data_IF_490019085784
#
_entry.id   IF_490019085784
#
_cell.length_a   1.000
_cell.length_b   1.000
_cell.length_c   1.000
_cell.angle_alpha   90.00
_cell.angle_beta   90.00
_cell.angle_gamma   90.00
#
_symmetry.space_group_name_H-M   'P 1'
#
loop_
_entity.id
_entity.type
_entity.pdbx_description
1 polymer ?
#
# COMPACT_ATOMS: atom_id res chain seq x y z
N UNK A 1 -0.20 6.41 22.86
CA UNK A 1 0.39 6.97 21.00
C UNK A 1 1.80 5.85 21.15
N UNK A 2 2.32 5.35 20.29
CA UNK A 2 3.89 4.69 20.00
C UNK A 2 4.79 5.75 19.23
N UNK A 3 5.79 5.88 20.06
CA UNK A 3 6.79 6.35 19.60
C UNK A 3 6.87 6.84 17.87
N UNK A 4 6.85 5.58 17.03
CA UNK A 4 6.99 5.68 15.76
C UNK A 4 5.94 6.77 15.20
N UNK A 5 4.67 6.66 16.05
CA UNK A 5 3.67 7.59 15.41
C UNK A 5 3.56 9.14 15.80
N UNK A 6 4.29 9.32 16.99
CA UNK A 6 4.30 11.19 17.25
C UNK A 6 5.46 11.71 16.41
N UNK A 7 6.82 10.60 16.14
CA UNK A 7 7.81 11.03 14.81
C UNK A 7 6.74 11.25 13.49
N UNK A 8 5.88 10.70 13.18
CA UNK A 8 5.26 10.96 11.90
C UNK A 8 4.86 12.30 12.22
N UNK A 9 3.91 12.62 13.12
CA UNK A 9 3.41 13.77 13.17
C UNK A 9 4.35 14.92 13.60
N UNK A 10 5.22 14.51 13.94
CA UNK A 10 6.33 15.62 13.90
C UNK A 10 7.23 15.81 12.87
N UNK A 11 7.26 15.39 11.88
CA UNK A 11 7.25 15.26 10.06
C UNK A 11 8.81 14.91 10.30
N UNK A 12 9.67 14.00 11.31
CA UNK A 12 10.69 13.31 11.61
C UNK A 12 10.86 11.75 10.57
N UNK A 13 9.68 11.47 10.47
CA UNK A 13 9.83 10.04 9.40
C UNK A 13 8.30 10.48 8.69
N UNK A 14 8.74 9.93 7.38
CA UNK A 14 7.87 10.51 6.45
C UNK A 14 7.62 8.75 5.77
N UNK A 15 6.07 8.76 5.04
CA UNK A 15 5.39 7.92 4.74
C UNK A 15 6.73 7.31 3.58
N UNK A 16 6.84 5.77 3.03
CA UNK A 16 7.67 5.44 1.95
C UNK A 16 6.65 4.47 0.68
N UNK A 17 5.70 5.30 0.92
CA UNK A 17 4.19 4.46 -0.46
C UNK A 17 4.63 5.39 -1.51
N UNK A 18 5.46 4.33 -2.43
CA UNK A 18 5.12 4.70 -3.71
C UNK A 18 4.42 4.14 -4.89
N UNK A 19 3.53 3.65 -4.74
CA UNK A 19 2.51 2.87 -5.24
C UNK A 19 0.88 2.37 -4.48
N UNK A 20 0.47 3.39 -4.82
CA UNK A 20 -1.62 2.26 -4.40
C UNK A 20 -2.13 2.32 -5.59
N UNK A 21 -2.33 0.57 -5.46
CA UNK A 21 -3.72 0.16 -6.42
C UNK A 21 -4.91 -0.44 -5.47
N UNK A 22 -6.22 0.11 -6.06
CA UNK A 22 -7.59 0.06 -5.57
C UNK A 22 -7.97 -0.57 -7.17
N UNK A 23 -9.16 -1.13 -6.16
CA UNK A 23 -9.64 -2.25 -5.12
C UNK A 23 -8.60 -3.26 -4.50
N UNK A 24 -9.00 -3.93 -3.53
CA UNK A 24 -8.00 -5.04 -3.54
C UNK A 24 -8.87 -6.48 -4.01
N UNK A 25 -8.32 -6.75 -5.26
CA UNK A 25 -8.70 -7.92 -5.60
C UNK A 25 -8.11 -8.72 -6.55
N UNK A 26 -7.87 -10.12 -6.80
CA UNK A 26 -7.04 -10.95 -7.24
C UNK A 26 -6.05 -9.92 -8.79
N UNK A 27 -6.89 -9.39 -9.21
CA UNK A 27 -5.90 -9.23 -10.65
C UNK A 27 -4.84 -7.41 -10.00
N UNK A 28 -5.14 -7.32 -9.23
CA UNK A 28 -4.47 -5.94 -8.80
C UNK A 28 -3.02 -6.51 -7.48
N UNK A 29 -3.61 -7.44 -6.76
CA UNK A 29 -2.85 -8.32 -6.32
C UNK A 29 -1.49 -9.34 -6.97
N UNK A 30 -2.13 -9.66 -7.85
CA UNK A 30 -1.31 -10.47 -9.05
C UNK A 30 -0.28 -9.38 -9.74
N UNK A 31 -0.53 -8.50 -10.36
CA UNK A 31 0.18 -7.14 -10.92
C UNK A 31 1.37 -6.09 -9.65
N UNK A 32 0.80 -6.26 -8.52
CA UNK A 32 1.45 -6.21 -6.99
C UNK A 32 2.52 -7.17 -7.09
N UNK A 33 2.34 -8.19 -7.14
CA UNK A 33 3.51 -9.71 -6.83
C UNK A 33 4.60 -9.56 -8.27
N UNK A 34 3.99 -9.44 -9.45
CA UNK A 34 4.20 -9.01 -10.44
C UNK A 34 5.55 -7.97 -10.37
N UNK A 35 5.37 -7.13 -9.75
CA UNK A 35 5.63 -5.82 -10.10
C UNK A 35 6.80 -6.12 -8.54
N UNK A 36 6.89 -7.02 -7.46
CA UNK A 36 7.78 -6.99 -6.09
C UNK A 36 8.77 -8.29 -7.43
N UNK A 37 8.19 -8.98 -7.58
CA UNK A 37 9.35 -10.41 -8.61
C UNK A 37 10.43 -9.51 -9.63
N UNK A 38 9.55 -8.60 -10.23
CA UNK A 38 10.61 -8.08 -10.96
C UNK A 38 11.88 -7.15 -10.49
N UNK A 39 11.71 -7.01 -8.93
CA UNK A 39 12.77 -6.33 -8.33
C UNK A 39 12.95 -5.09 -8.70
N UNK A 40 12.58 -4.68 -9.49
CA UNK A 40 12.52 -2.78 -9.73
C UNK A 40 11.72 -2.37 -9.15
N UNK A 41 11.09 -2.86 -7.94
CA UNK A 41 10.16 -2.18 -7.00
C UNK A 41 10.97 -1.04 -5.84
N UNK A 42 11.04 0.07 -6.09
CA UNK A 42 11.39 1.29 -4.87
C UNK A 42 10.51 1.43 -3.61
N UNK A 43 10.31 1.30 -2.33
CA UNK A 43 9.60 2.21 -1.43
C UNK A 43 8.37 1.03 -1.36
N UNK A 44 6.92 1.10 -0.70
CA UNK A 44 6.38 0.55 -0.42
C UNK A 44 5.01 0.38 -1.30
N UNK A 45 4.38 -0.62 -1.57
CA UNK A 45 3.29 -0.82 -2.61
C UNK A 45 1.89 -1.24 -1.21
N UNK A 46 0.88 -0.26 -1.87
CA UNK A 46 -0.38 -0.38 -0.92
C UNK A 46 -1.69 -0.92 -1.59
N UNK A 47 -2.38 -2.10 -1.42
CA UNK A 47 -3.39 -2.23 -1.69
C UNK A 47 -4.63 -1.34 -0.70
N UNK A 48 -5.39 -0.66 -1.14
CA UNK A 48 -6.53 -0.12 -0.15
C UNK A 48 -8.01 -0.68 -0.54
N UNK A 49 -9.26 -0.38 -0.02
CA UNK A 49 -10.57 -0.28 -0.53
C UNK A 49 -10.65 -1.96 -0.57
N UNK A 50 -11.44 -2.87 -0.12
CA UNK A 50 -12.02 -3.93 -0.52
C UNK A 50 -13.05 -3.61 -1.34
N UNK A 51 -13.09 -4.58 -2.77
CA UNK A 51 -14.60 -4.02 -3.07
C UNK A 51 -15.68 -4.28 -2.21
N UNK A 52 -16.81 -3.32 -1.74
CA UNK A 52 -17.57 -3.74 -1.03
C UNK A 52 -18.88 -4.65 -2.46
N UNK A 53 -18.44 -5.81 -1.66
CA UNK A 53 -19.78 -6.79 -2.26
C UNK A 53 -20.83 -6.36 -2.62
N UNK A 54 -20.87 -6.28 -3.65
CA UNK A 54 -22.42 -5.58 -4.34
C UNK A 54 -23.24 -5.41 -3.65
N UNK A 55 -24.05 -4.38 -3.64
CA UNK A 55 -25.58 -3.97 -2.96
C UNK A 55 -26.16 -5.34 -2.98
N UNK A 56 -26.45 -6.39 -2.03
CA UNK A 56 -27.62 -6.96 -2.04
C UNK A 56 -28.25 -6.72 -0.52
#
# INVERSE_FOLDING_TARGET
MTEAGELFEQGKITHTLTKVLSPINAANLKQAHQALEQGKMIGKFVLEGFERGESV
#
